data_IF_014160802669
#
_entry.id   IF_014160802669
#
_cell.length_a   1.000
_cell.length_b   1.000
_cell.length_c   1.000
_cell.angle_alpha   90.00
_cell.angle_beta   90.00
_cell.angle_gamma   90.00
#
_symmetry.space_group_name_H-M   'P 1'
#
loop_
_entity.id
_entity.type
_entity.pdbx_description
1 polymer ?
#
# COMPACT_ATOMS: atom_id res chain seq x y z
N UNK A 1 0.64 -16.87 23.42
CA UNK A 1 0.82 -14.91 22.78
C UNK A 1 2.23 -14.78 22.75
N UNK A 2 2.24 -14.51 20.76
CA UNK A 2 3.48 -14.11 20.81
C UNK A 2 3.94 -13.16 20.55
N UNK A 3 4.55 -11.65 21.45
CA UNK A 3 4.88 -10.34 21.58
C UNK A 3 6.30 -10.15 20.43
N UNK A 4 6.11 -9.82 19.20
CA UNK A 4 7.06 -9.18 18.73
C UNK A 4 7.25 -7.70 18.75
N UNK A 5 8.29 -7.30 19.33
CA UNK A 5 8.41 -5.72 18.98
C UNK A 5 9.18 -5.42 18.09
N UNK A 6 8.75 -4.88 17.36
CA UNK A 6 10.19 -4.77 16.37
C UNK A 6 10.36 -2.92 16.33
N UNK A 7 11.40 -2.28 17.04
CA UNK A 7 12.00 -0.82 16.69
C UNK A 7 12.66 -0.71 15.64
N UNK A 8 12.32 -0.09 14.89
CA UNK A 8 13.29 -0.18 13.28
C UNK A 8 13.60 1.02 12.90
N UNK A 9 14.71 1.88 13.50
CA UNK A 9 15.33 3.13 12.79
C UNK A 9 14.87 4.16 12.70
N UNK A 10 15.92 5.15 13.19
CA UNK A 10 15.82 6.78 12.49
C UNK A 10 14.17 7.72 12.77
N UNK A 11 13.15 6.95 12.47
CA UNK A 11 11.97 7.62 12.95
C UNK A 11 11.35 6.67 13.93
N UNK A 12 10.51 7.13 14.81
CA UNK A 12 10.11 6.52 16.32
C UNK A 12 8.97 6.60 15.64
N UNK A 13 8.52 5.27 14.92
CA UNK A 13 7.64 4.64 14.63
C UNK A 13 7.45 3.53 14.90
N UNK A 14 6.00 3.49 15.75
CA UNK A 14 6.01 1.68 16.49
C UNK A 14 5.06 1.08 15.33
N UNK A 15 5.59 -0.25 15.25
CA UNK A 15 4.86 -1.18 14.48
C UNK A 15 4.28 -2.14 14.62
N UNK A 16 3.14 -2.35 15.62
CA UNK A 16 2.46 -3.19 16.23
C UNK A 16 2.07 -4.45 15.52
N UNK A 17 2.30 -5.56 15.69
CA UNK A 17 1.55 -6.67 15.64
C UNK A 17 1.00 -7.34 16.52
N UNK A 18 0.13 -8.30 16.15
CA UNK A 18 -0.88 -9.12 17.37
C UNK A 18 -1.74 -10.20 16.36
N UNK A 19 -1.63 -11.38 17.10
CA UNK A 19 -2.16 -12.94 16.66
C UNK A 19 -2.54 -13.56 17.96
N UNK A 20 -3.93 -13.98 17.04
CA UNK A 20 -4.80 -14.63 17.83
C UNK A 20 -4.79 -15.68 17.16
N UNK A 21 -4.91 -17.58 18.11
CA UNK A 21 -5.08 -18.45 17.29
C UNK A 21 -5.90 -19.09 18.78
N UNK A 22 -7.12 -19.96 18.54
CA UNK A 22 -8.57 -20.20 19.93
C UNK A 22 -8.87 -21.49 19.23
N UNK A 23 -9.20 -21.96 20.26
CA UNK A 23 -8.98 -23.79 19.98
C UNK A 23 -10.28 -24.19 20.85
N UNK A 24 -11.52 -23.25 20.59
CA UNK A 24 -13.19 -23.86 22.06
C UNK A 24 -12.89 -25.20 22.28
N UNK A 25 -12.56 -25.84 20.77
CA UNK A 25 -13.51 -27.38 20.89
C UNK A 25 -12.31 -28.43 20.52
N UNK A 26 -11.38 -28.49 20.83
CA UNK A 26 -10.16 -29.50 20.94
C UNK A 26 -9.78 -30.15 19.29
N UNK A 27 -9.66 -29.41 18.78
CA UNK A 27 -9.40 -29.36 17.15
C UNK A 27 -10.37 -29.14 16.54
N UNK A 28 -11.97 -29.54 16.88
CA UNK A 28 -12.78 -29.17 15.90
C UNK A 28 -13.16 -27.75 15.43
N UNK A 29 -12.96 -27.16 16.03
CA UNK A 29 -12.86 -25.55 15.81
C UNK A 29 -11.65 -25.19 15.62
N UNK A 30 -11.04 -24.01 15.18
CA UNK A 30 -10.08 -23.51 14.84
C UNK A 30 -10.39 -22.25 14.65
N UNK A 31 -10.12 -21.29 15.60
CA UNK A 31 -10.28 -19.37 14.80
C UNK A 31 -8.71 -19.13 14.91
N UNK A 32 -9.02 -18.06 13.77
CA UNK A 32 -7.44 -17.40 13.38
C UNK A 32 -7.62 -15.38 12.86
N UNK A 33 -6.79 -15.19 14.04
CA UNK A 33 -7.12 -13.84 14.02
C UNK A 33 -5.38 -13.37 13.61
N UNK A 34 -5.41 -12.03 12.91
CA UNK A 34 -3.79 -11.28 12.92
C UNK A 34 -4.01 -10.12 12.40
N UNK A 35 -3.93 -8.90 13.08
CA UNK A 35 -3.61 -7.79 12.75
C UNK A 35 -2.31 -7.20 12.93
N UNK A 36 -2.08 -6.08 12.01
CA UNK A 36 -0.37 -5.64 11.99
C UNK A 36 -0.29 -4.33 11.20
N UNK A 37 0.43 -3.59 11.92
CA UNK A 37 0.81 -2.46 10.42
C UNK A 37 2.18 -2.40 10.35
N UNK A 38 2.78 -2.03 9.12
CA UNK A 38 4.21 -2.36 8.60
C UNK A 38 4.80 -0.90 7.76
N UNK A 39 5.53 -0.66 7.52
CA UNK A 39 5.91 0.69 6.81
C UNK A 39 7.36 0.19 5.85
N UNK A 40 7.24 1.16 4.36
CA UNK A 40 8.26 0.55 4.14
C UNK A 40 8.82 2.07 3.65
N UNK A 41 10.23 2.64 3.90
CA UNK A 41 11.11 3.56 3.85
C UNK A 41 11.21 3.90 2.33
N UNK A 42 10.75 4.96 1.83
CA UNK A 42 11.34 5.33 0.50
C UNK A 42 12.85 5.19 0.04
N UNK A 43 13.36 4.57 -0.89
CA UNK A 43 14.64 4.44 -1.82
C UNK A 43 15.47 5.63 -1.62
N UNK A 44 16.95 5.18 -1.70
CA UNK A 44 17.76 6.35 -1.85
C UNK A 44 17.33 6.76 -2.84
N UNK A 45 16.94 6.21 -4.05
CA UNK A 45 16.42 6.49 -5.52
C UNK A 45 15.66 7.55 -5.66
N UNK A 46 14.62 7.42 -4.84
CA UNK A 46 13.54 8.68 -4.51
C UNK A 46 13.34 9.40 -3.65
N UNK A 47 14.85 9.21 -2.56
CA UNK A 47 14.49 10.49 -2.33
C UNK A 47 16.01 11.33 -2.81
N UNK A 48 16.90 10.81 -3.85
CA UNK A 48 18.54 11.73 -3.92
C UNK A 48 18.86 11.05 -5.47
N UNK A 49 18.08 10.73 -6.08
CA UNK A 49 18.32 10.31 -7.94
C UNK A 49 18.45 11.93 -8.57
N UNK A 50 19.62 11.50 -9.53
CA UNK A 50 19.44 12.78 -10.83
C UNK A 50 18.29 13.11 -11.10
N UNK A 51 17.76 13.75 -11.88
CA UNK A 51 16.43 14.38 -12.25
C UNK A 51 16.61 13.31 -14.18
N UNK A 52 15.83 12.62 -13.83
CA UNK A 52 15.45 11.69 -15.39
C UNK A 52 14.95 12.71 -16.35
N UNK A 53 14.69 12.54 -17.66
CA UNK A 53 13.92 13.84 -18.32
C UNK A 53 14.29 12.54 -19.86
N UNK A 54 12.26 12.25 -19.92
CA UNK A 54 11.69 11.58 -20.90
C UNK A 54 10.98 12.42 -21.66
N UNK A 55 10.15 12.03 -23.06
CA UNK A 55 9.40 12.70 -23.83
C UNK A 55 8.23 11.76 -23.43
N UNK A 56 7.25 12.67 -23.64
CA UNK A 56 5.77 11.83 -23.49
C UNK A 56 4.43 13.21 -24.76
N UNK A 57 3.45 11.99 -25.07
CA UNK A 57 2.27 12.69 -25.62
C UNK A 57 1.62 12.98 -24.52
N UNK A 58 0.49 13.95 -24.90
CA UNK A 58 -0.33 14.48 -23.86
C UNK A 58 -1.47 14.63 -24.91
N UNK A 59 -2.63 14.60 -24.13
CA UNK A 59 -3.86 15.11 -24.89
C UNK A 59 -4.51 16.28 -24.27
N UNK A 60 -4.49 17.58 -24.42
CA UNK A 60 -5.01 18.99 -24.14
C UNK A 60 -6.68 18.81 -24.62
N UNK A 61 -7.27 18.42 -22.91
CA UNK A 61 -8.77 18.21 -22.92
C UNK A 61 -9.76 19.45 -22.83
N UNK A 62 -8.71 20.22 -23.04
CA UNK A 62 -9.79 21.84 -23.37
C UNK A 62 -9.34 22.42 -24.99
N UNK A 63 -8.99 21.57 -25.60
CA UNK A 63 -8.48 22.03 -26.98
C UNK A 63 -8.75 20.91 -27.71
N UNK A 64 -8.73 19.61 -27.14
CA UNK A 64 -9.10 18.92 -27.59
C UNK A 64 -7.61 18.18 -29.05
N UNK A 65 -6.53 18.56 -28.30
CA UNK A 65 -5.94 17.93 -29.38
C UNK A 65 -4.19 17.79 -29.19
N UNK A 66 -3.41 16.71 -29.49
CA UNK A 66 -2.87 16.01 -28.89
C UNK A 66 -1.27 16.43 -28.97
N UNK A 67 -0.60 17.17 -28.17
CA UNK A 67 0.59 17.75 -28.15
C UNK A 67 2.07 16.81 -27.56
N UNK A 68 2.52 16.08 -28.31
CA UNK A 68 3.96 15.50 -29.07
C UNK A 68 5.17 15.77 -28.41
N UNK A 69 6.28 15.14 -27.49
CA UNK A 69 6.84 15.47 -27.46
C UNK A 69 7.53 16.63 -26.40
N UNK A 70 6.42 16.45 -25.33
CA UNK A 70 6.40 17.07 -24.02
C UNK A 70 7.92 16.69 -23.19
N UNK A 71 8.62 17.83 -23.11
CA UNK A 71 9.64 17.42 -22.06
C UNK A 71 9.43 16.98 -20.33
N UNK A 72 9.25 16.25 -20.18
CA UNK A 72 8.75 15.49 -18.63
C UNK A 72 9.98 15.36 -17.71
N UNK A 73 10.02 15.78 -16.29
CA UNK A 73 11.49 15.78 -15.58
C UNK A 73 10.74 15.02 -14.73
N UNK A 74 11.50 14.14 -14.15
CA UNK A 74 11.36 13.29 -13.06
C UNK A 74 12.30 13.27 -11.96
N UNK A 75 12.48 13.76 -10.49
CA UNK A 75 12.43 14.42 -9.92
C UNK A 75 12.77 13.27 -8.33
N UNK A 76 13.91 13.18 -7.98
CA UNK A 76 13.71 12.69 -6.46
C UNK A 76 12.99 13.82 -5.57
N UNK A 77 12.40 13.72 -4.10
CA UNK A 77 12.07 14.12 -3.12
C UNK A 77 12.43 13.62 -1.94
N UNK A 78 13.56 14.68 -1.40
CA UNK A 78 13.77 14.52 -0.17
C UNK A 78 13.07 14.20 1.08
N UNK A 79 12.17 14.81 0.41
CA UNK A 79 11.03 14.90 1.81
C UNK A 79 10.20 14.12 1.71
N UNK A 80 10.32 12.97 1.08
CA UNK A 80 9.15 12.00 1.13
C UNK A 80 8.56 11.13 2.66
N UNK A 81 7.87 11.12 2.92
CA UNK A 81 7.50 10.48 3.94
C UNK A 81 8.02 8.53 3.95
N UNK A 82 8.14 7.77 4.88
CA UNK A 82 7.54 6.44 4.36
C UNK A 82 6.01 5.96 4.22
N UNK A 83 6.00 4.75 3.13
CA UNK A 83 4.72 3.91 2.74
C UNK A 83 4.56 3.34 4.61
N UNK A 84 3.06 3.86 5.11
CA UNK A 84 2.46 2.93 5.85
C UNK A 84 1.52 2.32 5.46
N UNK A 85 1.51 0.60 6.34
CA UNK A 85 0.79 -0.47 5.76
C UNK A 85 -0.20 -0.83 6.56
N UNK A 86 -1.27 -1.05 6.75
CA UNK A 86 -2.43 -1.98 7.47
C UNK A 86 -2.60 -3.21 7.32
N UNK A 87 -2.72 -4.36 7.77
CA UNK A 87 -3.04 -5.45 7.47
C UNK A 87 -4.28 -6.22 8.67
N UNK A 88 -5.29 -6.65 8.20
CA UNK A 88 -6.16 -7.71 8.99
C UNK A 88 -6.00 -9.10 8.05
N UNK A 89 -5.86 -9.90 8.71
CA UNK A 89 -6.59 -11.25 8.34
C UNK A 89 -7.32 -12.30 9.35
N UNK A 90 -8.87 -12.83 9.47
CA UNK A 90 -9.10 -13.45 10.07
C UNK A 90 -9.99 -14.79 9.30
N UNK A 91 -10.03 -16.16 9.96
CA UNK A 91 -10.61 -17.28 9.74
C UNK A 91 -10.60 -17.80 10.53
N UNK A 92 -11.53 -19.07 9.95
CA UNK A 92 -11.56 -20.25 11.00
C UNK A 92 -11.16 -21.10 9.78
N UNK A 93 -11.53 -22.66 10.68
CA UNK A 93 -11.64 -24.23 10.31
C UNK A 93 -12.23 -24.74 11.23
N UNK A 94 -13.22 -25.01 10.81
CA UNK A 94 -14.37 -26.35 10.83
C UNK A 94 -14.10 -27.44 10.62
N UNK A 95 -14.29 -28.87 11.97
CA UNK A 95 -13.87 -30.05 11.27
C UNK A 95 -15.15 -30.75 11.97
N UNK A 96 -16.27 -31.16 11.89
CA UNK A 96 -17.26 -31.62 12.44
C UNK A 96 -16.87 -32.99 13.04
N UNK A 97 -17.11 -33.32 14.46
CA UNK A 97 -16.75 -34.67 14.60
C UNK A 97 -17.97 -35.68 13.90
N UNK A 98 -18.75 -34.92 13.78
CA UNK A 98 -19.85 -36.01 13.16
C UNK A 98 -20.15 -36.13 11.83
N UNK A 99 -19.10 -35.72 11.52
CA UNK A 99 -18.78 -36.33 9.38
C UNK A 99 -17.57 -36.16 10.12
N UNK A 100 -17.45 -37.65 9.68
CA UNK A 100 -15.89 -37.77 9.45
C UNK A 100 -14.65 -37.67 7.92
N UNK A 101 -14.15 -37.06 7.78
CA UNK A 101 -13.46 -36.19 6.97
C UNK A 101 -13.63 -35.18 6.15
N UNK A 102 -14.80 -34.22 6.89
CA UNK A 102 -15.47 -33.17 6.62
C UNK A 102 -14.38 -32.27 6.55
N UNK A 103 -14.12 -31.27 6.33
CA UNK A 103 -13.17 -29.80 6.58
C UNK A 103 -14.10 -28.46 6.06
N UNK A 104 -14.12 -27.66 6.49
CA UNK A 104 -14.83 -26.37 5.98
C UNK A 104 -13.34 -25.20 6.58
N UNK A 105 -13.00 -24.36 5.35
CA UNK A 105 -12.45 -23.33 5.93
C UNK A 105 -12.79 -22.13 5.42
N UNK A 106 -12.52 -20.59 5.89
CA UNK A 106 -12.64 -19.29 5.33
C UNK A 106 -11.79 -18.51 6.09
N UNK A 107 -10.97 -17.58 5.30
CA UNK A 107 -10.43 -16.83 5.81
C UNK A 107 -10.68 -15.41 4.70
N UNK A 108 -10.37 -14.23 5.56
CA UNK A 108 -10.62 -12.84 4.76
C UNK A 108 -9.80 -12.22 5.49
N UNK A 109 -9.36 -11.35 4.31
CA UNK A 109 -8.64 -10.43 4.70
C UNK A 109 -8.72 -8.91 4.20
N UNK A 110 -8.14 -8.02 4.75
CA UNK A 110 -7.93 -6.62 4.60
C UNK A 110 -6.88 -6.28 4.69
N UNK A 111 -6.27 -5.26 3.47
CA UNK A 111 -5.09 -4.39 3.72
C UNK A 111 -4.78 -3.30 2.72
N UNK A 112 -4.54 -1.97 3.73
CA UNK A 112 -4.56 -1.06 3.49
C UNK A 112 -3.10 -0.48 2.85
N UNK A 113 -2.67 0.39 2.22
CA UNK A 113 -1.85 1.00 1.81
C UNK A 113 -1.83 2.55 1.52
N UNK A 114 -0.77 3.62 2.58
CA UNK A 114 -1.27 4.63 2.27
C UNK A 114 0.84 5.33 2.05
N UNK A 115 0.53 6.77 1.90
CA UNK A 115 1.81 7.43 1.41
C UNK A 115 2.67 6.31 0.14
N UNK A 116 2.54 5.79 -0.93
CA UNK A 116 2.60 5.12 -1.80
C UNK A 116 3.04 6.38 -2.93
N UNK A 117 4.58 6.02 -3.15
CA UNK A 117 5.24 6.87 -4.59
C UNK A 117 5.21 6.69 -5.54
N UNK A 118 4.63 7.40 -6.19
CA UNK A 118 4.32 7.48 -7.88
C UNK A 118 5.11 7.81 -8.71
N UNK A 119 6.33 6.81 -8.45
CA UNK A 119 7.33 7.39 -9.63
C UNK A 119 7.23 7.98 -11.20
N UNK A 120 6.13 7.51 -11.71
CA UNK A 120 5.59 7.97 -12.80
C UNK A 120 4.14 8.69 -12.52
N UNK A 121 4.59 10.02 -13.11
CA UNK A 121 3.09 10.88 -12.87
C UNK A 121 2.71 10.61 -14.42
N UNK A 122 1.35 10.10 -14.04
CA UNK A 122 0.87 9.90 -15.50
C UNK A 122 -0.09 11.45 -16.08
N UNK A 123 1.35 12.21 -16.84
CA UNK A 123 0.83 13.29 -17.47
C UNK A 123 -0.21 13.47 -18.12
N UNK A 124 -0.92 13.10 -18.63
CA UNK A 124 -2.19 13.01 -18.69
C UNK A 124 -3.38 13.45 -17.54
N UNK A 125 -3.31 12.63 -16.38
CA UNK A 125 -3.88 12.87 -15.14
C UNK A 125 -3.44 14.21 -14.79
N UNK A 126 -2.31 14.98 -14.65
CA UNK A 126 -1.80 16.30 -14.34
C UNK A 126 -3.03 17.35 -15.44
N UNK A 127 -2.54 17.36 -16.66
CA UNK A 127 -3.29 18.06 -17.85
C UNK A 127 -4.90 17.89 -17.32
N UNK A 128 -5.42 16.60 -17.15
CA UNK A 128 -6.60 16.56 -16.87
C UNK A 128 -7.25 17.06 -15.93
N UNK A 129 -6.35 17.33 -14.84
CA UNK A 129 -6.76 17.71 -13.16
C UNK A 129 -6.54 19.21 -13.58
N UNK A 130 -5.30 20.15 -14.10
CA UNK A 130 -5.21 20.89 -14.88
C UNK A 130 -6.55 21.91 -15.41
N UNK A 131 -7.44 21.20 -16.11
CA UNK A 131 -8.38 21.74 -17.13
C UNK A 131 -9.66 21.59 -16.19
N UNK A 132 -9.36 20.44 -15.21
CA UNK A 132 -10.76 20.53 -14.68
C UNK A 132 -10.86 21.68 -13.34
N UNK A 133 -10.10 22.07 -13.03
CA UNK A 133 -9.45 23.49 -11.97
C UNK A 133 -9.27 23.26 -10.57
N UNK A 134 -8.73 21.63 -10.32
CA UNK A 134 -8.73 20.89 -9.30
C UNK A 134 -7.14 21.15 -8.69
N UNK A 135 -6.67 22.55 -8.20
CA UNK A 135 -5.17 22.46 -7.71
C UNK A 135 -4.99 21.67 -6.32
N UNK A 136 -5.19 20.50 -6.39
CA UNK A 136 -4.37 19.68 -4.75
C UNK A 136 -3.08 19.72 -5.42
N UNK A 137 -1.86 20.54 -4.73
CA UNK A 137 -0.46 20.42 -4.32
C UNK A 137 -0.11 19.04 -4.00
N UNK A 138 -0.24 17.87 -4.94
CA UNK A 138 0.63 16.50 -4.61
C UNK A 138 1.70 17.44 -4.35
N UNK A 139 2.61 17.28 -3.20
CA UNK A 139 3.70 16.90 -2.70
C UNK A 139 4.89 16.02 -3.40
N UNK A 140 5.17 16.62 -4.51
CA UNK A 140 6.09 15.88 -5.44
C UNK A 140 7.51 15.14 -4.45
#
# INVERSE_FOLDING_TARGET
MRFEEFLSNSSNVVVPKFGIRWQPFDDSLTLRATWGEGFHEPSLFELFSSPTQFFSDVHDPVKDTETTEIPTILRSNPNLQPEDSRSFSGGFVYTPRFVIGLTITVDLFDIESEGRVNNAPDIQRVVNRAAAGNRHRTNM
#
